data_IF_987783393384
#
_entry.id   IF_987783393384
#
_cell.length_a   1.000
_cell.length_b   1.000
_cell.length_c   1.000
_cell.angle_alpha   90.00
_cell.angle_beta   90.00
_cell.angle_gamma   90.00
#
_symmetry.space_group_name_H-M   'P 1'
#
loop_
_entity.id
_entity.type
_entity.pdbx_description
1 polymer ?
#
# COMPACT_ATOMS: atom_id res chain seq x y z
N UNK A 1 34.28 -8.64 -11.83
CA UNK A 1 35.10 -8.97 -9.90
C UNK A 1 34.15 -9.58 -9.60
N UNK A 2 33.19 -10.65 -9.41
CA UNK A 2 32.18 -11.18 -9.12
C UNK A 2 32.44 -11.10 -7.50
N UNK A 3 31.23 -10.77 -6.93
CA UNK A 3 31.15 -10.79 -5.11
C UNK A 3 31.64 -12.02 -4.30
N UNK A 4 32.20 -12.25 -4.33
CA UNK A 4 32.59 -13.64 -3.17
C UNK A 4 31.96 -13.89 -1.67
N UNK A 5 31.41 -12.70 -1.61
CA UNK A 5 30.39 -12.84 -0.49
C UNK A 5 29.19 -13.90 -0.65
N UNK A 6 28.35 -13.84 -1.80
CA UNK A 6 27.60 -14.31 -2.46
C UNK A 6 28.02 -15.61 -2.91
N UNK A 7 28.71 -16.67 -2.78
CA UNK A 7 29.52 -17.54 -3.11
C UNK A 7 29.02 -18.31 -1.28
N UNK A 8 30.10 -17.62 -0.50
CA UNK A 8 30.14 -18.31 0.77
C UNK A 8 28.76 -18.75 1.65
N UNK A 9 27.48 -17.76 1.28
CA UNK A 9 26.08 -17.67 1.43
C UNK A 9 25.72 -19.16 1.27
N UNK A 10 26.11 -19.77 0.40
CA UNK A 10 25.38 -21.51 0.13
C UNK A 10 26.61 -22.43 0.27
N UNK A 11 27.29 -22.36 0.44
CA UNK A 11 28.20 -23.40 1.34
C UNK A 11 28.10 -23.67 2.47
N UNK A 12 27.38 -23.40 3.67
CA UNK A 12 27.36 -24.00 4.86
C UNK A 12 26.17 -24.03 5.35
N UNK A 13 24.88 -25.04 5.02
CA UNK A 13 23.82 -25.08 4.96
C UNK A 13 23.21 -25.86 6.44
N UNK A 14 24.23 -25.92 7.00
CA UNK A 14 24.33 -26.98 8.43
C UNK A 14 24.58 -25.72 10.14
N UNK A 15 25.13 -24.54 9.54
CA UNK A 15 25.26 -23.86 10.72
C UNK A 15 23.77 -22.84 10.68
N UNK A 16 23.34 -22.27 9.81
CA UNK A 16 22.45 -21.93 9.47
C UNK A 16 21.16 -22.29 10.41
N UNK A 17 20.82 -23.46 10.34
CA UNK A 17 19.56 -23.85 10.89
C UNK A 17 19.73 -24.45 12.77
N UNK A 18 21.03 -24.08 12.72
CA UNK A 18 20.88 -24.11 14.77
C UNK A 18 20.68 -22.96 15.14
N UNK A 19 20.95 -22.21 15.02
CA UNK A 19 20.88 -20.61 15.36
C UNK A 19 19.03 -20.23 15.18
N UNK A 20 18.69 -20.51 14.22
CA UNK A 20 17.17 -20.68 13.72
C UNK A 20 15.96 -21.14 14.58
N UNK A 21 16.44 -22.29 14.65
CA UNK A 21 15.52 -23.54 15.00
C UNK A 21 14.36 -23.14 16.50
N UNK A 22 15.11 -22.17 17.35
CA UNK A 22 14.56 -21.97 18.78
C UNK A 22 13.67 -20.64 18.81
N UNK A 23 13.75 -19.80 18.01
CA UNK A 23 13.23 -18.38 17.48
C UNK A 23 11.72 -18.98 16.62
N UNK A 24 12.48 -19.66 15.45
CA UNK A 24 11.49 -20.16 14.30
C UNK A 24 10.65 -21.04 15.04
N UNK A 25 10.76 -22.03 16.06
CA UNK A 25 9.54 -22.61 16.66
C UNK A 25 8.36 -21.75 17.13
N UNK A 26 8.55 -20.73 17.71
CA UNK A 26 7.15 -19.64 17.83
C UNK A 26 6.58 -18.54 17.00
N UNK A 27 7.79 -18.34 15.65
CA UNK A 27 7.88 -17.58 14.79
C UNK A 27 6.61 -19.07 13.66
N UNK A 28 7.41 -19.35 13.73
CA UNK A 28 6.78 -20.63 12.53
C UNK A 28 5.11 -21.41 12.94
N UNK A 29 4.71 -21.39 14.44
CA UNK A 29 3.53 -21.69 15.22
C UNK A 29 2.45 -19.96 14.48
N UNK A 30 3.15 -18.92 14.62
CA UNK A 30 2.09 -17.93 14.69
C UNK A 30 2.52 -17.87 12.76
N UNK A 31 3.21 -17.49 11.92
CA UNK A 31 3.68 -17.92 10.83
C UNK A 31 3.03 -19.30 9.76
N UNK A 32 2.55 -20.47 10.76
CA UNK A 32 1.51 -21.45 9.97
C UNK A 32 0.25 -21.15 10.13
N UNK A 33 -0.07 -20.66 11.31
CA UNK A 33 -1.50 -20.18 11.45
C UNK A 33 -1.75 -18.89 10.75
N UNK A 34 -1.00 -18.00 10.08
CA UNK A 34 -1.18 -17.06 9.47
C UNK A 34 -0.89 -17.02 8.30
N UNK A 35 -0.46 -18.47 7.56
CA UNK A 35 -0.60 -18.76 6.02
C UNK A 35 -2.09 -19.99 6.15
N UNK A 36 -1.93 -20.65 7.05
CA UNK A 36 -3.24 -21.17 7.31
C UNK A 36 -4.95 -20.13 6.83
N UNK A 37 -4.61 -18.80 7.59
CA UNK A 37 -5.77 -17.95 7.36
C UNK A 37 -5.52 -17.14 6.26
N UNK A 38 -4.30 -17.12 5.80
CA UNK A 38 -4.32 -16.80 4.27
C UNK A 38 -4.64 -17.66 3.39
N UNK A 39 -4.35 -18.67 3.08
CA UNK A 39 -5.20 -19.62 2.40
C UNK A 39 -6.80 -19.98 2.56
N UNK A 40 -6.87 -19.83 3.50
CA UNK A 40 -8.28 -19.88 3.45
C UNK A 40 -9.13 -18.68 3.58
N UNK A 41 -8.65 -18.04 3.73
CA UNK A 41 -9.51 -16.34 2.99
C UNK A 41 -9.18 -16.71 1.66
N UNK A 42 -8.24 -16.69 0.94
CA UNK A 42 -7.78 -16.61 -0.38
C UNK A 42 -9.15 -17.72 -1.37
N UNK A 43 -8.99 -19.04 -0.67
CA UNK A 43 -10.20 -19.81 -0.90
C UNK A 43 -11.48 -19.43 -0.97
N UNK A 44 -11.88 -18.94 0.05
CA UNK A 44 -13.36 -18.17 0.65
C UNK A 44 -13.46 -17.41 -0.69
N UNK A 45 -12.77 -16.11 -0.62
CA UNK A 45 -12.74 -14.70 -1.93
C UNK A 45 -12.80 -15.67 -3.54
N UNK A 46 -11.91 -16.88 -3.63
CA UNK A 46 -12.15 -17.45 -5.25
C UNK A 46 -13.09 -18.19 -5.09
N UNK A 47 -14.18 -18.87 -4.43
CA UNK A 47 -15.05 -20.04 -4.45
C UNK A 47 -16.19 -19.90 -3.95
N UNK A 48 -16.53 -18.80 -3.34
CA UNK A 48 -17.19 -18.65 -2.00
C UNK A 48 -17.78 -17.20 -2.09
N UNK A 49 -18.62 -16.70 -2.87
CA UNK A 49 -19.25 -15.68 -2.95
C UNK A 49 -20.25 -15.17 -1.99
N UNK A 50 -21.30 -15.67 -1.19
CA UNK A 50 -21.76 -15.86 -0.44
C UNK A 50 -21.25 -15.46 1.03
N UNK A 51 -19.97 -15.78 1.36
CA UNK A 51 -18.53 -16.13 2.53
C UNK A 51 -18.16 -14.88 2.39
N UNK A 52 -17.82 -14.43 1.05
CA UNK A 52 -16.90 -13.33 1.10
C UNK A 52 -17.88 -12.21 0.72
N UNK A 53 -19.08 -12.26 0.47
CA UNK A 53 -19.80 -10.88 1.30
C UNK A 53 -20.16 -10.62 2.55
N UNK A 54 -20.60 -11.79 3.31
CA UNK A 54 -20.27 -11.59 4.32
C UNK A 54 -18.95 -10.73 5.68
N UNK A 55 -18.06 -11.49 4.95
CA UNK A 55 -16.72 -11.36 5.66
C UNK A 55 -16.69 -9.36 5.15
N UNK A 56 -16.71 -8.97 3.91
CA UNK A 56 -16.95 -7.82 3.67
C UNK A 56 -17.57 -7.27 4.41
N UNK A 57 -19.02 -7.84 4.75
CA UNK A 57 -20.09 -6.79 5.25
C UNK A 57 -19.30 -6.49 6.71
N UNK A 58 -18.78 -7.20 7.49
CA UNK A 58 -18.10 -7.50 8.42
C UNK A 58 -17.29 -6.65 8.61
N UNK A 59 -16.45 -6.36 7.96
CA UNK A 59 -15.62 -5.29 8.28
C UNK A 59 -15.73 -4.13 7.73
N UNK A 60 -16.77 -4.07 7.48
CA UNK A 60 -17.45 -2.76 7.04
C UNK A 60 -18.06 -2.05 8.28
N UNK A 61 -18.15 -2.70 8.74
CA UNK A 61 -19.14 -2.65 10.38
C UNK A 61 -18.12 -2.46 10.74
N UNK A 62 -16.98 -3.07 10.77
CA UNK A 62 -15.32 -2.86 11.82
C UNK A 62 -15.00 -1.23 11.36
N UNK A 63 -15.47 -0.88 10.13
CA UNK A 63 -14.68 0.70 10.02
C UNK A 63 -15.29 1.28 10.64
N UNK A 64 -16.66 1.27 10.34
CA UNK A 64 -17.64 2.36 10.86
C UNK A 64 -17.05 2.32 12.49
N UNK A 65 -17.25 1.43 13.45
CA UNK A 65 -17.23 1.43 14.87
C UNK A 65 -15.51 2.34 14.48
N UNK A 66 -14.53 1.57 13.88
CA UNK A 66 -13.06 2.68 14.32
C UNK A 66 -13.34 4.38 13.86
N UNK A 67 -13.88 4.32 13.01
CA UNK A 67 -14.68 6.10 12.54
C UNK A 67 -15.10 6.15 13.47
N UNK A 68 -16.45 6.09 14.34
CA UNK A 68 -16.74 6.36 14.79
C UNK A 68 -16.08 7.33 16.61
N UNK A 69 -15.59 5.99 16.50
CA UNK A 69 -14.16 6.18 17.82
C UNK A 69 -13.55 7.83 17.39
N UNK A 70 -12.65 7.43 16.36
CA UNK A 70 -11.97 8.76 15.94
C UNK A 70 -12.80 9.65 15.89
N UNK A 71 -13.81 9.81 15.19
CA UNK A 71 -14.36 10.99 15.53
C UNK A 71 -14.84 11.50 16.56
N UNK A 72 -15.07 10.85 17.75
CA UNK A 72 -15.26 10.95 18.87
C UNK A 72 -13.95 11.68 19.64
N UNK A 73 -12.41 10.98 19.42
CA UNK A 73 -11.08 11.58 19.62
C UNK A 73 -10.92 13.15 18.74
N UNK A 74 -11.18 13.45 18.01
CA UNK A 74 -10.83 14.40 17.23
C UNK A 74 -11.73 15.57 17.24
N UNK A 75 -13.47 15.10 17.62
CA UNK A 75 -14.01 16.11 18.36
C UNK A 75 -13.88 16.57 19.61
N UNK A 76 -13.41 15.67 20.64
CA UNK A 76 -13.14 16.19 22.08
C UNK A 76 -11.43 16.85 21.87
N UNK A 77 -10.99 16.83 21.47
CA UNK A 77 -9.76 17.66 20.51
C UNK A 77 -9.95 19.01 20.45
N UNK A 78 -11.16 19.01 19.60
CA UNK A 78 -11.48 20.05 18.94
C UNK A 78 -11.70 21.01 19.88
N UNK A 79 -13.23 20.39 20.74
CA UNK A 79 -13.45 20.96 21.86
C UNK A 79 -12.46 21.58 23.13
N UNK A 80 -10.90 20.63 23.66
CA UNK A 80 -10.42 21.12 23.90
C UNK A 80 -9.75 22.54 23.60
N UNK A 81 -9.34 22.51 22.21
CA UNK A 81 -8.85 23.42 21.72
C UNK A 81 -9.71 24.76 21.79
N UNK A 82 -11.23 24.81 21.34
CA UNK A 82 -11.85 25.58 21.69
C UNK A 82 -11.70 26.27 22.86
N UNK A 83 -12.45 25.19 24.09
CA UNK A 83 -12.40 26.07 25.22
C UNK A 83 -11.37 26.61 26.12
N UNK A 84 -10.09 26.14 25.47
CA UNK A 84 -8.79 26.27 26.58
C UNK A 84 -8.06 27.46 26.14
N UNK A 85 -8.94 28.52 24.63
CA UNK A 85 -8.15 29.18 24.27
C UNK A 85 -7.56 30.44 25.02
N UNK A 86 -7.57 29.96 26.28
CA UNK A 86 -6.89 31.17 27.08
C UNK A 86 -6.11 30.74 28.37
N UNK A 87 -5.39 29.47 28.20
CA UNK A 87 -4.92 28.77 29.13
C UNK A 87 -3.37 28.96 28.87
N UNK A 88 -2.57 28.06 29.40
CA UNK A 88 -1.22 27.98 29.00
C UNK A 88 -1.13 26.35 28.26
N UNK A 89 -0.42 26.49 26.90
CA UNK A 89 -0.05 25.83 26.14
C UNK A 89 0.36 24.56 26.48
N UNK A 90 1.24 24.62 27.53
CA UNK A 90 1.43 23.36 28.36
C UNK A 90 0.26 22.44 29.04
N UNK A 91 -0.55 23.15 29.29
CA UNK A 91 -1.93 22.55 30.04
C UNK A 91 -2.57 21.78 29.16
N UNK A 92 -2.87 22.36 27.88
CA UNK A 92 -3.43 22.28 26.73
C UNK A 92 -2.58 21.00 25.65
N UNK A 93 -1.23 21.32 25.32
CA UNK A 93 -0.64 19.94 25.44
C UNK A 93 -0.54 18.32 25.73
N UNK A 94 -0.25 18.98 27.10
CA UNK A 94 -0.31 17.67 28.13
C UNK A 94 -2.17 16.47 27.76
N UNK A 95 -3.32 17.89 28.36
CA UNK A 95 -4.48 17.31 27.83
C UNK A 95 -4.84 16.48 26.55
N UNK A 96 -4.30 17.12 25.78
CA UNK A 96 -4.47 16.12 24.83
C UNK A 96 -3.55 14.99 24.58
N UNK A 97 -2.25 14.78 24.85
CA UNK A 97 -2.13 13.79 24.91
C UNK A 97 -2.30 12.73 25.77
N UNK A 98 -2.97 12.94 26.99
CA UNK A 98 -4.21 12.27 27.76
C UNK A 98 -5.46 11.51 26.77
N UNK A 99 -5.94 12.06 26.16
CA UNK A 99 -7.25 12.21 25.34
C UNK A 99 -6.54 11.21 24.15
N UNK A 100 -5.31 11.61 23.89
CA UNK A 100 -4.73 10.69 23.03
C UNK A 100 -4.32 9.11 23.23
N UNK A 101 -3.46 9.27 24.22
CA UNK A 101 -3.19 7.86 24.90
C UNK A 101 -4.75 6.94 25.27
N UNK A 102 -5.77 7.87 26.01
CA UNK A 102 -7.28 7.13 25.81
C UNK A 102 -7.70 6.48 25.12
N UNK A 103 -7.82 7.28 23.87
CA UNK A 103 -8.75 6.82 22.81
C UNK A 103 -7.61 6.00 21.66
N UNK A 104 -6.04 5.60 21.83
CA UNK A 104 -5.35 4.80 21.59
C UNK A 104 -5.41 3.39 21.89
N UNK A 105 -5.56 3.39 23.30
CA UNK A 105 -5.45 2.49 24.10
C UNK A 105 -6.80 1.84 23.81
N UNK A 106 -8.01 2.20 24.00
CA UNK A 106 -9.86 1.83 22.88
C UNK A 106 -9.38 1.44 21.66
N UNK A 107 -9.11 2.20 20.99
CA UNK A 107 -8.61 1.67 19.22
C UNK A 107 -7.79 0.32 19.07
N UNK A 108 -6.62 -0.26 19.86
CA UNK A 108 -6.21 -1.38 19.74
C UNK A 108 -6.52 -1.85 20.42
N UNK A 109 -7.37 -2.10 21.84
CA UNK A 109 -8.28 -2.93 22.09
C UNK A 109 -9.45 -3.41 21.16
N UNK A 110 -10.67 -2.57 20.79
CA UNK A 110 -11.04 -3.22 19.68
C UNK A 110 -10.34 -3.58 18.33
N UNK A 111 -9.68 -2.98 17.61
CA UNK A 111 -8.55 -3.63 16.83
C UNK A 111 -8.23 -5.10 17.14
N UNK A 112 -7.74 -5.44 17.99
CA UNK A 112 -7.53 -6.82 18.75
C UNK A 112 -8.69 -7.86 18.70
N UNK A 113 -10.29 -7.09 19.35
CA UNK A 113 -11.24 -8.21 19.21
C UNK A 113 -11.52 -8.28 17.84
N UNK A 114 -11.55 -6.99 16.66
CA UNK A 114 -12.07 -7.60 15.47
C UNK A 114 -11.44 -8.12 14.43
N UNK A 115 -9.41 -8.01 14.65
CA UNK A 115 -9.18 -9.45 14.06
C UNK A 115 -9.53 -10.34 14.52
N UNK A 116 -9.66 -10.67 15.73
CA UNK A 116 -9.60 -11.98 16.43
C UNK A 116 -11.55 -12.35 15.54
N UNK A 117 -12.48 -11.76 16.01
CA UNK A 117 -13.93 -12.01 15.10
C UNK A 117 -13.85 -12.52 13.97
N UNK A 118 -12.97 -11.29 13.21
CA UNK A 118 -12.36 -12.06 11.73
C UNK A 118 -12.24 -13.15 11.08
N UNK A 119 -11.38 -13.58 12.02
CA UNK A 119 -10.29 -14.84 11.60
C UNK A 119 -11.37 -15.83 12.22
N UNK A 120 -11.91 -15.83 13.22
CA UNK A 120 -12.99 -16.59 13.84
C UNK A 120 -13.97 -16.96 12.82
N UNK A 121 -14.11 -15.82 12.04
CA UNK A 121 -15.49 -16.03 11.14
C UNK A 121 -14.95 -16.88 9.71
N UNK A 122 -13.61 -16.17 9.34
CA UNK A 122 -13.03 -17.01 7.85
C UNK A 122 -13.19 -18.92 8.12
N UNK A 123 -12.59 -18.68 9.70
CA UNK A 123 -12.52 -20.10 9.65
C UNK A 123 -13.75 -21.20 9.97
N UNK A 124 -14.79 -20.80 10.58
CA UNK A 124 -16.31 -21.11 10.30
C UNK A 124 -16.75 -21.42 8.63
N UNK A 125 -16.26 -20.33 8.00
CA UNK A 125 -16.94 -20.08 6.83
C UNK A 125 -16.09 -20.78 6.42
N UNK A 126 -15.30 -21.07 6.07
CA UNK A 126 -14.18 -22.53 5.28
C UNK A 126 -14.53 -23.91 5.75
N UNK A 127 -14.55 -23.61 7.06
CA UNK A 127 -14.96 -25.48 7.61
C UNK A 127 -16.31 -25.76 7.20
N UNK A 128 -17.30 -24.71 6.79
CA UNK A 128 -18.36 -24.85 6.53
C UNK A 128 -18.31 -25.49 5.03
N UNK A 129 -17.83 -24.25 4.28
CA UNK A 129 -17.60 -24.72 2.77
C UNK A 129 -17.03 -25.84 2.58
N UNK A 130 -15.61 -26.59 2.85
CA UNK A 130 -15.47 -27.58 2.77
C UNK A 130 -16.39 -29.01 3.34
N UNK A 131 -17.27 -28.47 4.50
CA UNK A 131 -18.04 -29.75 4.87
C UNK A 131 -19.43 -30.41 3.68
N UNK A 132 -19.46 -28.86 3.26
CA UNK A 132 -20.63 -28.76 2.32
C UNK A 132 -20.27 -29.45 0.55
N UNK A 133 -19.09 -29.74 0.27
CA UNK A 133 -17.73 -30.29 -1.05
C UNK A 133 -17.94 -31.79 -0.70
N UNK A 134 -18.06 -32.44 0.45
CA UNK A 134 -17.34 -33.67 0.68
C UNK A 134 -18.85 -34.62 0.40
N UNK A 135 -20.05 -33.36 0.75
CA UNK A 135 -21.46 -34.14 0.59
C UNK A 135 -21.81 -34.10 -0.09
N UNK A 136 -21.24 -33.23 -1.59
CA UNK A 136 -21.86 -33.82 -2.83
C UNK A 136 -20.82 -35.02 -3.69
N UNK A 137 -19.52 -35.35 -3.46
CA UNK A 137 -18.67 -36.52 -4.21
C UNK A 137 -19.13 -37.33 -3.39
N UNK A 138 -19.88 -37.84 -2.34
CA UNK A 138 -20.17 -38.93 -2.13
C UNK A 138 -21.88 -39.32 -1.65
N UNK A 139 -22.29 -39.90 -3.06
CA UNK A 139 -23.33 -40.51 -3.45
C UNK A 139 -24.78 -40.30 -2.90
N UNK A 140 -25.89 -40.23 -3.99
CA UNK A 140 -26.94 -40.27 -3.45
C UNK A 140 -27.68 -41.26 -2.61
N UNK A 141 -28.06 -40.34 -1.58
CA UNK A 141 -28.64 -41.27 -0.67
C UNK A 141 -29.69 -39.46 0.49
N UNK A 142 -31.26 -39.74 -0.29
CA UNK A 142 -31.63 -38.68 0.65
C UNK A 142 -31.95 -38.71 2.28
N UNK A 143 -31.57 -37.48 3.37
CA UNK A 143 -32.19 -37.54 4.29
C UNK A 143 -31.96 -35.90 4.59
N UNK A 144 -33.20 -35.14 5.06
CA UNK A 144 -33.67 -34.38 5.82
C UNK A 144 -32.59 -33.24 6.05
N UNK A 145 -32.58 -31.95 6.15
CA UNK A 145 -33.41 -31.42 7.12
C UNK A 145 -32.50 -30.62 8.26
N UNK A 146 -31.56 -29.69 8.00
CA UNK A 146 -31.25 -28.46 9.20
C UNK A 146 -31.87 -27.17 8.09
N UNK A 147 -32.45 -26.70 8.80
CA UNK A 147 -32.96 -25.42 7.87
C UNK A 147 -31.46 -24.30 8.30
N UNK A 148 -30.89 -23.93 7.35
CA UNK A 148 -30.10 -23.01 7.65
C UNK A 148 -30.70 -21.60 7.95
N UNK A 149 -30.58 -21.34 9.44
CA UNK A 149 -30.51 -20.01 9.85
C UNK A 149 -30.24 -19.51 8.39
N UNK A 150 -30.90 -18.43 8.05
CA UNK A 150 -30.54 -17.33 6.84
C UNK A 150 -30.30 -16.32 7.91
N UNK A 151 -28.63 -16.26 7.80
CA UNK A 151 -27.60 -15.09 8.16
C UNK A 151 -28.51 -13.90 6.82
N UNK A 152 -29.66 -13.99 6.95
CA UNK A 152 -29.87 -12.15 6.30
C UNK A 152 -29.69 -11.08 6.69
N UNK A 153 -28.29 -11.39 6.44
CA UNK A 153 -28.29 -9.31 6.80
C UNK A 153 -28.46 -8.72 5.48
N UNK A 154 -29.60 -8.25 5.95
CA UNK A 154 -29.79 -6.77 4.88
C UNK A 154 -28.35 -6.57 4.28
N UNK A 155 -27.66 -6.89 3.05
CA UNK A 155 -26.94 -5.51 2.24
C UNK A 155 -27.23 -4.62 2.25
N UNK A 156 -26.75 -3.41 3.16
CA UNK A 156 -27.93 -1.79 3.02
C UNK A 156 -27.52 -1.37 1.27
N UNK A 157 -28.61 -1.40 0.47
CA UNK A 157 -28.44 -0.85 -0.87
C UNK A 157 -28.33 0.11 -0.85
N UNK A 158 -28.37 1.41 0.39
CA UNK A 158 -27.22 2.66 0.39
C UNK A 158 -26.39 2.63 0.60
N UNK A 159 -25.39 1.75 0.82
CA UNK A 159 -24.00 1.50 0.14
C UNK A 159 -23.73 1.70 -0.77
N UNK A 160 -24.43 1.29 -2.16
CA UNK A 160 -23.74 1.00 -3.54
C UNK A 160 -24.32 2.49 -3.80
N UNK A 161 -24.13 3.42 -3.61
CA UNK A 161 -24.50 4.71 -3.84
C UNK A 161 -22.68 5.63 -3.35
N UNK A 162 -21.95 5.08 -4.75
CA UNK A 162 -20.49 5.72 -4.48
C UNK A 162 -20.70 7.15 -4.48
N UNK A 163 -20.59 7.72 -3.51
CA UNK A 163 -20.31 9.24 -3.02
C UNK A 163 -19.55 9.71 -3.83
N UNK A 164 -19.63 10.52 -4.79
CA UNK A 164 -19.60 11.26 -6.08
C UNK A 164 -19.30 12.51 -5.75
N UNK A 165 -18.49 12.84 -4.27
CA UNK A 165 -18.39 13.81 -3.81
C UNK A 165 -17.27 14.63 -4.19
N UNK A 166 -17.35 15.83 -5.21
CA UNK A 166 -16.48 16.30 -5.44
C UNK A 166 -15.25 15.82 -6.79
N UNK A 167 -16.14 15.47 -7.80
CA UNK A 167 -15.36 15.23 -9.25
C UNK A 167 -14.46 16.89 -9.87
N UNK A 168 -14.83 17.60 -9.06
CA UNK A 168 -14.46 19.26 -10.09
C UNK A 168 -12.89 19.87 -10.08
N UNK A 169 -11.89 19.10 -8.88
CA UNK A 169 -10.74 19.16 -9.17
C UNK A 169 -9.71 18.49 -9.65
N UNK A 170 -10.32 16.85 -9.75
CA UNK A 170 -9.23 15.78 -10.10
C UNK A 170 -9.18 15.77 -11.43
N UNK A 171 -8.01 15.70 -11.45
CA UNK A 171 -7.70 15.38 -12.86
C UNK A 171 -6.78 13.76 -13.71
N UNK A 172 -7.58 13.25 -13.78
CA UNK A 172 -7.27 11.95 -13.87
C UNK A 172 -7.16 11.80 -15.99
N UNK A 173 -6.05 11.22 -16.35
CA UNK A 173 -5.80 10.79 -17.90
C UNK A 173 -5.17 9.67 -17.95
N UNK A 174 -6.02 8.55 -18.87
CA UNK A 174 -5.29 7.45 -19.11
C UNK A 174 -5.08 7.23 -20.74
N UNK A 175 -3.37 6.46 -20.69
CA UNK A 175 -3.45 6.29 -21.96
C UNK A 175 -2.81 4.84 -22.03
N UNK A 176 -2.94 4.41 -23.50
CA UNK A 176 -2.70 2.86 -23.64
C UNK A 176 -1.39 2.97 -24.16
N UNK A 177 -0.29 2.28 -23.53
CA UNK A 177 1.22 2.64 -24.04
C UNK A 177 1.79 1.30 -24.58
N UNK A 178 3.02 1.12 -25.41
CA UNK A 178 3.41 0.34 -25.65
C UNK A 178 5.05 0.46 -25.96
N UNK A 179 5.39 -0.61 -24.86
CA UNK A 179 6.86 -1.44 -24.64
C UNK A 179 7.48 -2.18 -25.15
N UNK A 180 8.63 -1.92 -26.01
CA UNK A 180 9.73 -2.84 -26.73
C UNK A 180 10.02 -2.38 -27.75
N UNK A 181 10.79 -2.61 -28.14
CA UNK A 181 11.10 -2.30 -29.51
C UNK A 181 10.99 -3.63 -30.78
N UNK A 182 11.04 -4.76 -29.93
CA UNK A 182 10.60 -6.14 -31.18
C UNK A 182 9.46 -6.60 -30.41
N UNK A 183 9.40 -6.92 -29.37
CA UNK A 183 7.71 -7.49 -28.62
C UNK A 183 7.26 -6.58 -28.04
N UNK A 184 6.34 -5.66 -29.01
CA UNK A 184 5.28 -4.54 -28.12
C UNK A 184 4.46 -5.40 -27.73
N UNK A 185 4.66 -4.77 -25.93
CA UNK A 185 3.71 -5.60 -24.98
C UNK A 185 2.93 -4.00 -24.36
N UNK A 186 1.44 -4.35 -24.59
CA UNK A 186 0.33 -3.66 -23.95
C UNK A 186 0.53 -3.02 -22.33
N UNK A 187 0.71 -1.60 -22.40
CA UNK A 187 0.32 -1.37 -20.91
C UNK A 187 -0.41 0.04 -20.67
N UNK A 188 -1.02 0.19 -19.34
CA UNK A 188 -1.86 1.24 -19.07
C UNK A 188 -0.94 2.30 -18.29
N UNK A 189 -1.07 3.69 -18.69
CA UNK A 189 -0.12 4.86 -18.12
C UNK A 189 -1.76 5.40 -17.27
N UNK A 190 -1.94 6.02 -16.38
CA UNK A 190 -2.45 7.03 -15.84
C UNK A 190 -1.85 8.04 -15.15
N UNK A 191 -2.26 9.70 -15.69
CA UNK A 191 -1.68 10.60 -14.80
C UNK A 191 -2.84 10.83 -13.51
N UNK A 192 -2.46 11.26 -12.77
CA UNK A 192 -3.79 11.64 -11.56
C UNK A 192 -2.38 13.14 -11.12
N UNK A 193 -3.63 14.09 -10.53
CA UNK A 193 -3.83 15.02 -9.46
C UNK A 193 -3.47 14.85 -8.35
N UNK A 194 -3.64 13.44 -7.34
CA UNK A 194 -3.72 13.41 -6.19
C UNK A 194 -3.12 11.85 -6.01
N UNK A 195 -2.43 11.99 -4.54
CA UNK A 195 -2.46 10.91 -3.89
C UNK A 195 -3.67 9.80 -3.67
N UNK A 196 -3.64 8.73 -4.77
CA UNK A 196 -4.45 7.53 -4.64
C UNK A 196 -4.78 7.34 -3.11
N UNK A 197 -3.67 6.94 -2.11
CA UNK A 197 -3.92 6.72 -0.66
C UNK A 197 -4.39 7.38 -0.06
N UNK A 198 -4.39 8.88 -0.69
CA UNK A 198 -4.78 10.39 0.15
C UNK A 198 -5.95 10.70 -0.11
N UNK A 199 -6.58 10.47 -1.18
CA UNK A 199 -8.02 10.85 -1.85
C UNK A 199 -9.01 10.49 -0.52
N UNK A 200 -9.02 9.03 -0.25
CA UNK A 200 -9.53 8.22 0.83
C UNK A 200 -9.79 9.35 2.08
N UNK A 201 -8.23 9.57 2.33
CA UNK A 201 -8.19 10.92 3.33
C UNK A 201 -8.63 11.75 3.26
N UNK A 202 -8.32 12.67 2.03
CA UNK A 202 -9.90 13.84 2.37
C UNK A 202 -10.95 13.95 1.77
N UNK A 203 -11.58 13.04 1.53
CA UNK A 203 -12.79 12.39 0.92
C UNK A 203 -13.64 12.36 2.30
N UNK A 204 -13.46 12.04 3.65
CA UNK A 204 -13.25 11.51 4.52
C UNK A 204 -14.56 10.12 4.49
N UNK A 205 -14.52 9.84 2.63
CA UNK A 205 -15.84 8.59 2.89
C UNK A 205 -15.16 7.54 3.28
N UNK A 206 -16.26 6.79 3.33
CA UNK A 206 -15.83 5.06 3.96
C UNK A 206 -15.53 4.38 2.58
N UNK A 207 -14.69 3.84 2.47
CA UNK A 207 -13.96 3.04 1.35
C UNK A 207 -15.61 2.53 0.54
N UNK A 208 -15.60 2.74 -1.00
CA UNK A 208 -16.32 2.25 -1.81
C UNK A 208 -16.43 0.69 -1.47
N UNK A 209 -17.62 0.09 -1.77
CA UNK A 209 -17.53 -1.46 -1.52
C UNK A 209 -17.00 -2.05 -2.56
N UNK A 210 -16.84 -1.43 -4.00
CA UNK A 210 -16.17 -2.16 -4.86
C UNK A 210 -14.77 -2.16 -4.41
N UNK A 211 -14.19 -0.83 -4.25
CA UNK A 211 -12.76 -0.97 -4.28
C UNK A 211 -12.09 -2.20 -2.70
N UNK A 212 -13.39 -1.91 -2.03
CA UNK A 212 -13.12 -3.04 -0.98
C UNK A 212 -12.96 -4.36 -1.68
N UNK A 213 -14.11 -4.80 -2.36
CA UNK A 213 -14.18 -6.25 -3.11
C UNK A 213 -13.09 -6.84 -3.98
N UNK A 214 -12.72 -5.52 -4.88
CA UNK A 214 -11.34 -5.43 -5.55
C UNK A 214 -10.27 -6.16 -4.66
N UNK A 215 -10.00 -5.26 -3.66
CA UNK A 215 -9.14 -5.25 -2.79
C UNK A 215 -9.08 -6.54 -2.00
N UNK A 216 -9.81 -6.79 -1.79
CA UNK A 216 -10.17 -8.62 -1.15
C UNK A 216 -9.69 -9.76 -1.92
N UNK A 217 -10.41 -9.75 -3.69
CA UNK A 217 -9.64 -10.19 -4.66
C UNK A 217 -8.57 -10.70 -4.98
N UNK A 218 -7.78 -9.40 -4.92
CA UNK A 218 -6.49 -9.47 -5.40
C UNK A 218 -5.51 -9.99 -3.88
N UNK A 219 -5.81 -9.58 -2.82
CA UNK A 219 -4.85 -10.25 -1.60
C UNK A 219 -4.62 -11.55 -1.77
N UNK A 220 -3.49 -11.69 -1.37
CA UNK A 220 -3.02 -13.08 -1.57
C UNK A 220 -2.50 -13.53 -3.16
N UNK A 221 -3.02 -12.49 -4.02
CA UNK A 221 -3.02 -13.31 -5.42
C UNK A 221 -1.92 -12.50 -6.55
N UNK A 222 -2.19 -12.41 -7.36
CA UNK A 222 -0.88 -11.67 -8.44
C UNK A 222 -1.27 -10.77 -9.10
N UNK A 223 -2.25 -9.32 -8.43
CA UNK A 223 -3.25 -8.56 -9.13
C UNK A 223 -2.74 -7.21 -8.19
N UNK A 224 -1.53 -7.39 -7.25
CA UNK A 224 -1.41 -6.13 -5.94
C UNK A 224 -1.25 -5.08 -6.48
N UNK A 225 -1.79 -4.16 -6.04
CA UNK A 225 -1.34 -2.63 -6.10
C UNK A 225 -0.64 -2.13 -5.16
N UNK A 226 0.83 -1.50 -5.59
CA UNK A 226 1.76 -0.78 -5.19
C UNK A 226 1.58 0.87 -5.30
N UNK A 227 1.79 1.12 -4.02
CA UNK A 227 2.12 3.24 -4.01
C UNK A 227 3.27 3.25 -3.41
N UNK A 228 4.29 4.07 -3.84
CA UNK A 228 5.56 4.60 -3.63
C UNK A 228 5.24 5.98 -2.72
N UNK A 229 5.75 5.92 -1.81
CA UNK A 229 5.58 6.70 -0.39
C UNK A 229 6.88 7.55 -0.51
N UNK A 230 7.01 8.82 -0.30
CA UNK A 230 8.41 9.36 -0.43
C UNK A 230 8.49 9.50 1.21
N UNK A 231 9.86 9.00 1.51
CA UNK A 231 9.77 9.24 3.44
C UNK A 231 11.24 9.76 3.89
N UNK A 232 11.56 10.30 4.95
CA UNK A 232 12.43 10.59 5.53
C UNK A 232 13.34 9.44 6.77
N UNK A 233 15.11 9.74 6.42
CA UNK A 233 15.44 8.42 6.77
C UNK A 233 15.06 7.71 7.87
N UNK A 234 14.10 8.65 9.31
CA UNK A 234 13.85 8.40 10.57
C UNK A 234 12.43 6.97 9.70
N UNK A 235 12.85 5.84 9.96
CA UNK A 235 12.03 5.42 10.38
C UNK A 235 10.64 5.62 11.43
N UNK A 236 11.05 6.07 12.00
CA UNK A 236 9.24 6.33 12.87
C UNK A 236 8.59 8.02 11.89
N UNK A 237 8.80 8.61 10.77
CA UNK A 237 8.67 9.32 10.24
C UNK A 237 7.02 9.68 10.06
N UNK A 238 6.49 8.43 9.96
CA UNK A 238 4.96 8.42 9.99
C UNK A 238 4.33 8.58 10.93
N UNK A 239 5.09 7.74 12.20
CA UNK A 239 4.39 7.70 13.66
C UNK A 239 4.68 9.42 14.17
N UNK A 240 5.82 10.56 14.48
CA UNK A 240 6.23 11.38 14.62
C UNK A 240 5.22 12.33 13.96
N UNK A 241 5.23 12.74 12.87
CA UNK A 241 4.70 13.55 11.73
C UNK A 241 3.12 13.48 11.39
N UNK A 242 2.74 12.21 11.95
CA UNK A 242 1.19 12.19 11.62
C UNK A 242 0.62 12.09 10.42
N UNK A 243 1.90 11.62 9.73
CA UNK A 243 1.44 11.58 8.69
C UNK A 243 0.06 11.28 7.55
N UNK A 244 -0.22 11.49 6.70
CA UNK A 244 -1.74 11.14 6.13
C UNK A 244 -1.81 9.65 5.33
N UNK A 245 -0.44 9.07 4.92
CA UNK A 245 -0.52 7.84 5.14
C UNK A 245 -1.21 6.71 6.65
N UNK A 246 -0.26 7.59 7.96
CA UNK A 246 -0.81 6.84 9.21
C UNK A 246 -2.15 7.30 9.55
N UNK A 247 -2.67 8.39 9.17
CA UNK A 247 -4.20 8.91 9.20
C UNK A 247 -4.91 7.69 8.30
N UNK A 248 -4.16 7.53 7.09
CA UNK A 248 -5.12 6.44 6.29
C UNK A 248 -5.65 4.93 6.99
N UNK A 249 -4.01 4.97 7.42
CA UNK A 249 -4.14 3.30 8.20
C UNK A 249 -4.87 2.99 9.51
N UNK A 250 -5.14 4.15 10.14
CA UNK A 250 -5.72 4.28 11.13
C UNK A 250 -7.07 4.15 11.30
N UNK A 251 -8.09 4.76 10.20
CA UNK A 251 -9.50 4.69 9.72
C UNK A 251 -9.95 3.64 9.68
N UNK A 252 -9.30 2.16 9.23
CA UNK A 252 -10.34 0.89 8.98
C UNK A 252 -8.98 0.11 9.69
N UNK A 253 -9.96 -0.75 10.25
CA UNK A 253 -9.13 -1.83 11.08
C UNK A 253 -8.28 -2.63 9.72
N UNK A 254 -6.82 -3.10 10.31
CA UNK A 254 -5.83 -3.72 9.23
C UNK A 254 -6.09 -5.61 10.28
N UNK A 255 -7.02 -6.53 9.31
CA UNK A 255 -7.00 -7.43 9.08
C UNK A 255 -6.66 -8.84 9.21
N UNK A 256 -6.01 -8.44 8.30
CA UNK A 256 -4.89 -9.82 7.32
C UNK A 256 -3.34 -9.66 7.81
N UNK A 257 -2.83 -8.01 8.19
CA UNK A 257 -1.26 -8.07 8.01
C UNK A 257 -1.53 -7.03 9.87
N UNK A 258 0.05 -7.15 10.29
CA UNK A 258 0.11 -6.08 11.65
C UNK A 258 -0.14 -4.70 11.79
N UNK A 259 -0.34 -4.23 11.98
CA UNK A 259 -0.78 -2.77 12.01
C UNK A 259 0.62 -1.87 11.54
N UNK A 260 0.95 -0.87 11.09
CA UNK A 260 1.55 -0.07 10.84
C UNK A 260 3.24 0.18 11.62
N UNK A 261 2.67 0.59 12.91
CA UNK A 261 3.70 0.80 13.46
C UNK A 261 4.75 -0.68 14.11
N UNK A 262 3.75 -1.86 14.14
CA UNK A 262 4.53 -3.07 14.37
C UNK A 262 5.36 -3.40 13.21
N UNK A 263 4.85 -3.15 12.00
CA UNK A 263 5.65 -3.20 10.82
C UNK A 263 6.71 -2.04 10.75
N UNK A 264 6.62 -1.19 11.07
CA UNK A 264 7.98 -0.53 11.20
C UNK A 264 8.58 -0.83 12.86
N UNK A 265 8.79 -1.65 13.42
CA UNK A 265 9.06 -1.97 14.50
C UNK A 265 10.51 -3.18 14.16
N UNK A 266 9.54 -4.11 13.30
CA UNK A 266 10.20 -5.14 12.46
C UNK A 266 10.96 -4.92 11.54
N UNK A 267 10.59 -4.02 10.98
CA UNK A 267 11.67 -3.47 9.84
C UNK A 267 13.13 -2.88 10.42
N UNK A 268 12.91 -2.16 11.58
CA UNK A 268 13.74 -1.56 12.38
C UNK A 268 14.82 -2.34 13.07
N UNK A 269 14.06 -4.03 13.37
CA UNK A 269 14.65 -4.97 14.39
C UNK A 269 15.73 -5.39 13.37
N UNK A 270 15.22 -5.32 12.08
CA UNK A 270 15.62 -6.04 11.10
C UNK A 270 16.97 -5.18 10.37
N UNK A 271 16.98 -4.17 10.34
CA UNK A 271 17.91 -3.35 10.34
C UNK A 271 19.07 -3.56 11.29
N UNK A 272 18.66 -3.05 12.74
CA UNK A 272 19.85 -3.93 13.56
C UNK A 272 20.48 -4.84 13.61
N UNK A 273 19.61 -5.85 13.10
CA UNK A 273 20.59 -7.68 12.71
C UNK A 273 21.41 -7.33 11.41
N UNK A 274 21.19 -6.54 10.08
CA UNK A 274 21.60 -6.95 8.99
C UNK A 274 22.85 -5.73 9.27
N UNK A 275 22.76 -4.85 9.93
CA UNK A 275 23.97 -3.90 10.08
C UNK A 275 25.15 -4.57 10.97
N UNK A 276 24.94 -4.93 11.94
CA UNK A 276 25.44 -5.92 12.82
C UNK A 276 26.52 -7.22 11.95
N UNK A 277 25.56 -7.81 11.04
CA UNK A 277 26.43 -9.09 10.20
C UNK A 277 27.44 -8.49 9.08
N UNK A 278 27.43 -6.94 9.23
CA UNK A 278 27.98 -6.26 8.01
C UNK A 278 29.78 -5.86 9.09
N UNK A 279 29.07 -5.62 10.30
CA UNK A 279 30.11 -5.16 11.22
C UNK A 279 31.14 -5.84 11.56
N UNK A 280 31.40 -6.98 11.22
CA UNK A 280 32.71 -7.96 11.37
C UNK A 280 34.08 -7.93 10.91
N UNK A 281 33.76 -6.62 9.82
CA UNK A 281 35.21 -6.48 9.06
C UNK A 281 35.85 -4.58 9.44
N UNK A 282 34.84 -3.60 10.16
CA UNK A 282 35.74 -2.39 10.59
C UNK A 282 34.69 -2.12 11.60
N UNK A 283 35.56 -1.73 12.57
CA UNK A 283 34.91 -1.06 14.72
C UNK A 283 35.51 0.21 14.06
N UNK A 284 34.89 0.77 14.17
CA UNK A 284 34.45 2.07 14.63
C UNK A 284 33.12 2.89 14.67
N UNK A 285 33.59 3.23 15.89
CA UNK A 285 32.59 4.15 16.97
C UNK A 285 31.51 4.83 16.09
N UNK A 286 29.96 4.52 15.41
CA UNK A 286 29.42 4.89 15.34
C UNK A 286 27.51 4.93 15.94
N UNK A 287 27.37 6.04 16.61
CA UNK A 287 25.25 5.53 17.00
C UNK A 287 24.74 6.08 15.90
N UNK A 288 25.04 5.97 14.56
CA UNK A 288 24.13 6.03 13.14
C UNK A 288 23.19 4.75 13.20
N UNK A 289 23.98 3.55 13.68
CA UNK A 289 23.36 2.44 13.04
C UNK A 289 22.42 1.67 13.36
N UNK A 290 20.84 2.80 12.39
CA UNK A 290 20.12 1.99 12.55
C UNK A 290 19.37 2.61 11.28
N UNK A 291 20.01 4.43 10.75
CA UNK A 291 19.68 5.33 9.99
C UNK A 291 19.85 4.76 8.70
N UNK A 292 18.45 4.91 7.70
CA UNK A 292 17.84 4.23 6.18
C UNK A 292 19.15 5.38 5.31
N UNK A 293 19.61 5.34 4.78
CA UNK A 293 20.08 6.23 3.35
C UNK A 293 19.25 6.50 2.18
N UNK A 294 19.60 8.09 1.66
CA UNK A 294 18.64 7.78 0.41
C UNK A 294 18.88 7.05 -0.56
N UNK A 295 17.55 6.49 -1.14
CA UNK A 295 17.38 5.72 -1.92
C UNK A 295 17.12 4.12 -1.86
N UNK A 296 17.17 3.80 -0.13
CA UNK A 296 16.92 2.98 0.11
C UNK A 296 15.48 2.74 0.31
N UNK A 297 14.89 1.45 0.30
CA UNK A 297 13.63 1.11 0.21
C UNK A 297 13.26 -0.02 0.99
N UNK A 298 11.74 0.09 1.74
CA UNK A 298 11.36 -0.73 2.90
C UNK A 298 9.75 -0.47 2.34
N UNK A 299 9.58 -2.02 2.66
CA UNK A 299 8.14 -2.37 2.13
C UNK A 299 7.16 -2.39 3.38
N UNK A 300 6.01 -1.94 3.60
CA UNK A 300 4.66 -2.21 4.50
C UNK A 300 3.62 -2.84 3.87
N UNK A 301 2.59 -3.82 4.51
CA UNK A 301 1.19 -4.50 3.65
C UNK A 301 0.29 -3.88 4.30
N UNK A 302 -0.60 -3.89 3.69
CA UNK A 302 -2.04 -3.37 3.79
C UNK A 302 -3.57 -3.79 3.28
N UNK A 303 -4.13 -4.62 4.15
CA UNK A 303 -5.55 -4.86 3.46
C UNK A 303 -6.20 -3.89 3.84
N UNK A 304 -6.03 -3.01 4.24
CA UNK A 304 -7.18 -1.82 4.74
C UNK A 304 -7.22 -0.29 4.29
N UNK A 305 -6.51 -0.33 2.86
CA UNK A 305 -6.12 0.33 2.65
C UNK A 305 -6.31 0.26 0.88
N UNK A 306 -7.69 0.60 0.11
CA UNK A 306 -8.10 0.13 -0.71
C UNK A 306 -7.47 0.70 -2.26
N UNK A 307 -6.79 1.73 -2.07
CA UNK A 307 -5.84 1.86 -3.49
C UNK A 307 -4.83 1.41 -3.46
N UNK A 308 -4.05 1.10 -2.70
CA UNK A 308 -2.90 -0.21 -2.42
C UNK A 308 -2.65 -1.10 -1.32
N UNK A 309 -2.32 -2.50 -1.44
CA UNK A 309 -1.92 -3.18 -1.21
C UNK A 309 -0.32 -3.08 -0.38
N UNK A 310 0.09 -2.47 -1.10
CA UNK A 310 1.89 -2.32 -0.63
C UNK A 310 2.47 -1.32 -0.53
N UNK A 311 2.73 -0.60 0.26
CA UNK A 311 3.71 0.50 0.12
C UNK A 311 5.23 0.60 0.53
N UNK A 312 5.73 0.94 -1.02
CA UNK A 312 7.09 1.29 -1.23
C UNK A 312 7.87 2.52 -0.68
N UNK A 313 8.03 2.26 0.77
CA UNK A 313 9.08 3.54 1.51
C UNK A 313 10.16 3.87 1.12
N UNK A 314 10.34 5.13 -0.11
CA UNK A 314 12.14 5.35 -0.99
C UNK A 314 11.78 6.64 0.14
N UNK A 315 13.23 6.01 0.79
CA UNK A 315 14.15 7.07 1.36
C UNK A 315 14.54 8.48 0.60
N UNK A 316 14.03 9.48 0.75
CA UNK A 316 14.93 10.98 0.38
C UNK A 316 15.31 11.71 1.11
N UNK A 317 16.01 13.02 0.40
CA UNK A 317 16.34 13.96 1.64
C UNK A 317 15.60 14.97 0.89
N UNK A 318 16.07 16.40 1.18
CA UNK A 318 15.67 17.64 0.68
C UNK A 318 16.84 18.43 -0.47
N UNK A 319 17.76 17.32 -0.61
CA UNK A 319 18.31 17.98 -2.33
C UNK A 319 17.57 17.53 -3.32
N UNK A 320 16.60 16.80 -3.24
CA UNK A 320 15.44 15.97 -4.41
C UNK A 320 14.99 17.60 -4.64
N UNK A 321 14.50 18.33 -3.49
CA UNK A 321 13.73 19.55 -3.77
C UNK A 321 14.97 20.94 -4.37
N UNK A 322 15.90 20.73 -3.93
CA UNK A 322 17.08 21.82 -4.27
C UNK A 322 17.84 21.57 -5.99
N UNK A 323 18.20 19.92 -5.91
CA UNK A 323 18.89 20.19 -7.25
C UNK A 323 17.86 19.71 -8.59
N UNK A 324 18.77 19.88 -9.77
CA UNK A 324 18.35 19.14 -10.77
C UNK A 324 18.34 17.26 -10.80
N UNK A 325 17.58 16.95 -11.03
CA UNK A 325 17.09 15.31 -11.24
C UNK A 325 18.01 14.80 -11.87
N UNK A 326 18.62 13.43 -11.82
CA UNK A 326 19.44 12.78 -12.83
C UNK A 326 19.38 11.35 -12.83
N UNK A 327 19.57 10.57 -13.78
CA UNK A 327 19.33 9.52 -13.67
C UNK A 327 20.57 8.63 -12.87
N UNK A 328 21.57 9.10 -12.24
CA UNK A 328 22.37 8.83 -11.03
C UNK A 328 22.07 8.87 -9.18
N UNK A 329 20.63 10.00 -9.25
CA UNK A 329 19.98 9.79 -8.33
C UNK A 329 20.11 8.70 -7.18
N UNK A 330 20.41 8.56 -6.13
CA UNK A 330 19.91 7.15 -5.72
C UNK A 330 18.66 7.08 -5.39
N UNK A 331 17.68 8.20 -5.11
CA UNK A 331 16.23 7.53 -5.66
C UNK A 331 15.77 7.28 -6.55
N UNK A 332 16.42 7.52 -8.02
CA UNK A 332 16.26 6.63 -9.29
C UNK A 332 16.64 5.71 -8.82
N UNK A 333 17.42 4.87 -8.49
CA UNK A 333 18.09 3.21 -8.00
C UNK A 333 17.17 2.65 -7.08
N UNK A 334 16.42 3.66 -6.26
CA UNK A 334 15.28 2.87 -5.21
C UNK A 334 14.16 2.79 -6.15
N UNK A 335 13.86 4.11 -6.93
CA UNK A 335 12.75 3.70 -7.86
C UNK A 335 12.80 2.45 -9.01
N UNK A 336 13.69 1.99 -9.56
CA UNK A 336 14.19 0.98 -10.35
C UNK A 336 14.36 -0.19 -9.71
N UNK A 337 14.80 -0.17 -8.44
CA UNK A 337 14.95 -1.55 -7.47
C UNK A 337 13.04 -1.93 -7.16
N UNK A 338 12.22 -0.39 -6.79
CA UNK A 338 10.68 -1.09 -6.58
C UNK A 338 10.56 -1.25 -7.96
N UNK A 339 10.65 -0.92 -9.24
CA UNK A 339 9.85 -1.49 -10.70
C UNK A 339 10.28 -3.20 -10.58
N UNK A 340 11.62 -3.29 -10.38
CA UNK A 340 12.01 -4.68 -10.22
C UNK A 340 11.40 -5.56 -9.66
N UNK A 341 11.09 -5.08 -8.33
CA UNK A 341 10.36 -6.21 -7.28
C UNK A 341 8.83 -5.88 -7.50
N UNK A 342 7.99 -5.28 -8.22
CA UNK A 342 7.06 -5.11 -8.82
C UNK A 342 6.72 -6.60 -10.19
N UNK A 343 7.95 -6.42 -11.08
CA UNK A 343 7.38 -7.08 -12.16
C UNK A 343 7.89 -8.76 -11.24
N UNK A 344 8.59 -9.23 -10.73
CA UNK A 344 9.19 -10.16 -9.66
C UNK A 344 7.92 -10.97 -8.82
N UNK A 345 7.39 -10.08 -8.31
CA UNK A 345 5.97 -10.74 -7.43
C UNK A 345 4.78 -10.08 -7.69
N UNK A 346 4.61 -10.18 -9.45
CA UNK A 346 2.87 -10.20 -9.62
C UNK A 346 2.55 -8.43 -8.86
N UNK A 347 3.08 -7.83 -8.46
CA UNK A 347 2.35 -6.06 -8.72
C UNK A 347 2.14 -5.44 -10.28
N UNK A 348 1.10 -5.82 -10.02
CA UNK A 348 0.05 -5.59 -11.75
C UNK A 348 0.32 -4.04 -11.98
N UNK A 349 -0.44 -2.96 -10.78
CA UNK A 349 -0.47 -1.41 -10.71
C UNK A 349 0.30 -1.07 -9.60
N UNK A 350 1.28 0.18 -9.99
CA UNK A 350 2.08 0.89 -9.43
C UNK A 350 1.65 2.33 -9.30
N UNK A 351 1.87 2.64 -8.34
CA UNK A 351 1.46 4.51 -8.20
C UNK A 351 2.58 5.21 -7.90
N UNK A 352 3.28 6.13 -8.65
CA UNK A 352 4.63 6.84 -8.59
C UNK A 352 4.75 8.02 -8.54
N UNK A 353 4.92 8.83 -7.35
CA UNK A 353 5.03 10.23 -7.48
C UNK A 353 6.05 10.77 -8.44
N UNK A 354 5.45 11.57 -9.44
CA UNK A 354 5.67 11.92 -10.38
C UNK A 354 7.38 12.82 -10.12
N UNK A 355 7.07 13.83 -9.41
CA UNK A 355 8.34 14.82 -9.38
C UNK A 355 9.08 14.50 -8.06
N UNK A 356 9.60 12.90 -7.17
CA UNK A 356 9.60 12.50 -6.34
C UNK A 356 9.63 13.95 -5.17
N UNK A 357 8.81 14.47 -5.14
CA UNK A 357 8.75 15.22 -3.92
C UNK A 357 6.99 15.11 -3.53
N UNK A 358 7.02 15.55 -2.09
CA UNK A 358 5.87 15.14 -1.55
C UNK A 358 5.04 16.57 -1.55
N UNK A 359 5.47 17.59 -1.35
CA UNK A 359 5.14 18.78 -1.56
C UNK A 359 5.88 19.87 -2.59
N UNK A 360 4.73 20.70 -3.24
CA UNK A 360 5.46 21.77 -4.33
C UNK A 360 5.30 23.20 -3.40
N UNK A 361 6.50 24.26 -3.86
CA UNK A 361 6.59 25.35 -2.97
C UNK A 361 6.50 26.08 -4.33
N UNK A 362 5.59 27.31 -4.15
CA UNK A 362 6.41 28.42 -5.58
C UNK A 362 7.62 29.33 -5.59
N UNK A 363 8.28 28.85 -4.66
CA UNK A 363 9.22 29.80 -4.35
C UNK A 363 10.80 28.53 -5.36
N UNK A 364 10.36 27.27 -4.31
CA UNK A 364 11.47 26.74 -5.19
C UNK A 364 11.11 25.88 -6.14
N UNK A 365 10.01 25.65 -6.66
CA UNK A 365 9.41 24.88 -7.76
C UNK A 365 8.57 25.22 -8.50
N UNK A 366 9.68 26.09 -9.75
CA UNK A 366 8.65 26.21 -11.00
C UNK A 366 7.60 25.17 -11.46
N UNK A 367 7.07 25.96 -12.98
CA UNK A 367 6.48 25.28 -14.23
C UNK A 367 7.88 24.25 -15.14
N UNK A 368 8.95 25.16 -15.23
CA UNK A 368 10.00 24.44 -15.56
C UNK A 368 11.11 23.25 -15.24
N UNK A 369 11.13 23.18 -13.37
CA UNK A 369 11.38 22.64 -13.08
C UNK A 369 10.73 21.11 -13.00
N UNK A 370 9.31 21.33 -12.30
CA UNK A 370 8.33 20.20 -12.39
C UNK A 370 8.27 19.52 -14.25
N UNK A 371 8.48 20.33 -15.15
CA UNK A 371 8.44 19.22 -16.49
C UNK A 371 9.69 18.18 -17.06
N UNK A 372 10.64 19.28 -16.37
CA UNK A 372 12.13 18.68 -16.33
C UNK A 372 12.18 17.07 -15.76
N UNK A 373 11.57 17.17 -14.45
CA UNK A 373 11.55 16.21 -13.35
C UNK A 373 10.51 14.97 -14.17
N UNK A 374 9.41 15.90 -14.53
CA UNK A 374 8.44 14.54 -14.92
C UNK A 374 9.47 14.06 -15.98
N UNK A 375 9.29 14.70 -16.86
CA UNK A 375 10.01 13.82 -18.57
C UNK A 375 11.69 13.13 -17.84
N UNK A 376 12.22 13.28 -17.00
CA UNK A 376 12.95 12.38 -15.97
C UNK A 376 12.58 10.95 -15.79
N UNK A 377 11.82 11.37 -14.46
CA UNK A 377 11.10 10.06 -14.03
C UNK A 377 10.16 9.13 -15.66
N UNK A 378 9.68 9.83 -16.43
CA UNK A 378 9.12 9.40 -17.18
C UNK A 378 10.21 8.13 -18.16
N UNK A 379 10.61 8.76 -18.62
CA UNK A 379 12.26 8.45 -19.06
C UNK A 379 12.48 7.32 -18.45
N UNK A 380 13.07 7.47 -17.47
CA UNK A 380 13.28 6.19 -16.23
C UNK A 380 12.88 5.33 -16.15
N UNK A 381 11.42 5.42 -15.56
CA UNK A 381 10.20 4.42 -15.77
C UNK A 381 10.10 3.55 -16.92
N UNK A 382 9.79 4.09 -18.09
CA UNK A 382 9.87 3.34 -19.40
C UNK A 382 11.32 2.62 -19.85
N UNK A 383 12.17 3.15 -19.41
CA UNK A 383 13.40 2.21 -19.29
C UNK A 383 13.65 1.17 -18.18
N UNK A 384 13.24 1.02 -17.05
CA UNK A 384 13.54 0.17 -16.00
C UNK A 384 12.01 -0.77 -16.62
N UNK A 385 10.98 -0.60 -17.10
CA UNK A 385 10.12 -1.71 -17.36
C UNK A 385 10.42 -2.84 -18.36
N UNK A 386 11.31 -1.51 -19.87
CA UNK A 386 11.86 -2.65 -20.77
C UNK A 386 13.05 -3.21 -19.97
N UNK A 387 14.03 -3.03 -19.36
CA UNK A 387 14.87 -3.81 -18.96
C UNK A 387 14.19 -5.02 -17.83
N UNK A 388 13.18 -4.69 -16.88
CA UNK A 388 12.68 -5.65 -16.28
C UNK A 388 11.54 -6.69 -16.83
N UNK A 389 10.86 -6.27 -18.09
CA UNK A 389 10.03 -6.85 -19.15
C UNK A 389 10.28 -8.71 -18.93
N UNK A 390 11.46 -8.93 -19.15
CA UNK A 390 11.84 -10.39 -18.87
C UNK A 390 12.23 -10.98 -17.72
N UNK A 391 11.56 -10.32 -16.55
CA UNK A 391 10.98 -10.77 -15.37
C UNK A 391 9.25 -10.58 -15.11
N UNK A 392 8.78 -10.04 -16.00
CA UNK A 392 7.22 -10.08 -15.65
C UNK A 392 6.77 -11.33 -16.00
N UNK A 393 6.15 -10.89 -14.39
CA UNK A 393 5.08 -12.39 -14.04
C UNK A 393 3.69 -12.49 -14.92
N UNK A 394 2.84 -11.19 -15.38
CA UNK A 394 1.89 -10.94 -16.10
C UNK A 394 2.48 -10.07 -17.15
N UNK A 395 1.30 -10.11 -18.47
CA UNK A 395 1.68 -9.46 -19.41
C UNK A 395 1.27 -7.65 -19.38
N UNK A 396 0.40 -7.61 -18.47
CA UNK A 396 -0.15 -6.03 -18.81
C UNK A 396 -0.10 -5.74 -17.47
N UNK A 397 0.37 -4.26 -17.16
CA UNK A 397 1.01 -3.55 -15.97
C UNK A 397 0.15 -1.81 -15.97
N UNK A 398 -0.61 -1.74 -15.22
CA UNK A 398 -0.56 -0.52 -15.11
C UNK A 398 0.18 0.57 -14.49
N UNK A 399 0.64 1.62 -14.56
CA UNK A 399 1.59 3.06 -14.07
C UNK A 399 0.88 3.94 -13.60
N UNK A 400 0.51 4.56 -12.71
CA UNK A 400 -0.02 5.85 -12.15
C UNK A 400 1.03 6.47 -12.33
N UNK A 401 1.07 7.65 -12.56
CA UNK A 401 1.96 8.63 -12.50
C UNK A 401 1.00 9.67 -11.23
N UNK A 402 1.31 10.12 -9.93
CA UNK A 402 0.84 11.38 -9.28
C UNK A 402 1.32 12.47 -8.96
N UNK A 403 0.82 13.81 -9.26
CA UNK A 403 1.35 15.03 -8.85
C UNK A 403 0.44 15.33 -7.85
N UNK A 404 1.57 16.32 -7.15
CA UNK A 404 0.80 16.78 -5.48
C UNK A 404 -0.63 17.56 -6.11
N UNK A 405 -1.59 17.68 -5.14
CA UNK A 405 -2.66 18.27 -5.12
C UNK A 405 -2.60 19.63 -5.47
N UNK A 406 -2.02 20.22 -5.21
CA UNK A 406 -2.12 21.70 -5.36
C UNK A 406 -1.25 22.01 -6.79
N UNK A 407 -0.54 21.19 -7.42
CA UNK A 407 -0.42 21.57 -8.94
C UNK A 407 -1.01 22.30 -9.92
N UNK A 408 -0.24 22.80 -10.32
CA UNK A 408 -0.91 24.33 -11.06
C UNK A 408 -2.04 22.67 -12.93
N UNK A 409 -2.95 23.43 -12.98
CA UNK A 409 -3.38 22.92 -13.95
C UNK A 409 -2.81 22.45 -15.38
N UNK A 410 -2.15 24.14 -15.61
CA UNK A 410 -1.49 23.64 -16.85
C UNK A 410 -0.19 22.93 -16.79
N UNK A 411 0.66 22.93 -15.37
CA UNK A 411 1.69 21.56 -15.46
C UNK A 411 1.35 20.17 -15.67
N UNK A 412 0.21 20.19 -15.19
CA UNK A 412 -0.65 18.66 -15.12
C UNK A 412 -0.89 18.38 -17.04
N UNK A 413 -1.33 19.22 -17.63
CA UNK A 413 -1.48 19.41 -19.14
C UNK A 413 -0.56 19.10 -19.79
N UNK A 414 0.60 20.16 -19.63
CA UNK A 414 2.12 20.17 -20.19
C UNK A 414 2.38 18.32 -19.92
N UNK A 415 2.39 17.75 -18.85
CA UNK A 415 3.20 16.65 -18.19
C UNK A 415 2.07 15.67 -19.34
N UNK A 416 1.00 15.26 -19.11
CA UNK A 416 0.13 14.66 -20.25
C UNK A 416 0.25 14.42 -21.47
N UNK A 417 0.55 15.94 -22.13
CA UNK A 417 1.49 16.06 -23.79
C UNK A 417 3.08 15.27 -24.27
N UNK A 418 3.39 15.05 -22.35
CA UNK A 418 4.35 14.69 -22.94
C UNK A 418 4.60 13.23 -23.04
N UNK A 419 3.31 12.50 -22.56
CA UNK A 419 3.57 11.18 -22.06
C UNK A 419 3.15 10.21 -23.74
N UNK A 420 2.60 10.96 -24.68
CA UNK A 420 2.27 10.38 -26.28
C UNK A 420 4.18 10.65 -26.70
N UNK A 421 4.82 11.42 -26.50
CA UNK A 421 6.02 11.73 -27.09
C UNK A 421 6.71 10.98 -26.78
N UNK A 422 6.85 10.39 -24.66
CA UNK A 422 8.24 9.88 -24.29
C UNK A 422 7.09 8.57 -24.55
N UNK A 423 5.96 7.80 -24.69
CA UNK A 423 5.60 6.71 -24.63
C UNK A 423 5.15 6.48 -25.84
N UNK A 424 5.72 5.64 -26.86
CA UNK A 424 4.58 4.87 -27.69
C UNK A 424 3.25 4.85 -27.50
N UNK A 425 2.48 5.79 -27.79
CA UNK A 425 0.77 5.29 -27.25
C UNK A 425 -0.30 5.11 -28.78
N UNK A 426 -0.88 4.57 -28.70
CA UNK A 426 -2.17 4.60 -30.27
C UNK A 426 -2.15 5.71 -30.58
N UNK A 427 -1.92 6.19 -31.95
CA UNK A 427 -2.29 7.14 -32.48
C UNK A 427 -3.90 6.81 -32.78
N UNK A 428 -4.62 8.07 -32.90
CA UNK A 428 -6.20 8.54 -32.90
C UNK A 428 -6.18 7.42 -34.59
N UNK A 429 -6.75 6.32 -33.93
CA UNK A 429 -7.22 5.75 -35.19
C UNK A 429 -8.34 6.70 -36.20
N UNK A 430 -7.76 7.12 -37.42
CA UNK A 430 -8.49 8.03 -38.13
C UNK A 430 -8.53 7.08 -39.19
N UNK A 431 -10.56 6.96 -39.19
CA UNK A 431 -11.51 6.23 -40.28
C UNK A 431 -11.42 6.17 -41.62
N UNK A 432 -9.79 6.60 -42.38
CA UNK A 432 -10.15 6.73 -43.39
C UNK A 432 -11.41 6.18 -44.28
N UNK A 433 -12.57 7.60 -44.46
CA UNK A 433 -13.36 7.65 -44.70
C UNK A 433 -12.84 7.67 -46.57
N UNK A 434 -12.90 6.10 -46.93
CA UNK A 434 -12.77 6.18 -48.34
C UNK A 434 -14.45 6.27 -48.82
N UNK A 435 -14.21 7.44 -49.97
CA UNK A 435 -14.64 7.25 -51.21
C UNK A 435 -14.20 8.63 -51.91
#
# INVERSE_FOLDING_TARGET
>A
MEDQAVMDLFENPNLFARLVSDSVAQNNIRMDNDKDFHQQFQHLALHDQTALYSLLSMEMQFTIEIHNLLSLRDSEKTVLKQTCSAKNDDEISSATEAIEENYNSQLDALRSVQVRQFRKLVDAMYERHCNTDVHITCGNYYLHGRKAESLDMPFPESLLQSTNVHMHTVLDEGFTIFLGNQLKTMHNLRLLNFNPVYSQVALKSIDDVSTRLQSALFLYGNHLHGLIQLVKEDADYHSLRKTDLFKACERSPELHFSNLISQLEKIKALLKTTLRSKRVENAADDKHGTQLTVGDVYITRHSNLGAAQIIFHLVSDESLSQMDLTSRHACMDGLRNIIRVCHEFGITTISVPLLLVTEISPELHNESWCLRRAEMVFKSVKGFMIEFAKYASTPQYTIQFYLPENIDTSVFHHCSDMIPAIFQTTGPLFADRKK
#
